data_IF_220327533647
#
_entry.id   IF_220327533647
#
_cell.length_a   1.000
_cell.length_b   1.000
_cell.length_c   1.000
_cell.angle_alpha   90.00
_cell.angle_beta   90.00
_cell.angle_gamma   90.00
#
_symmetry.space_group_name_H-M   'P 1'
#
loop_
_entity.id
_entity.type
_entity.pdbx_description
1 polymer ?
#
# COMPACT_ATOMS: atom_id res chain seq x y z
N UNK A 1 40.73 -21.28 -37.51
CA UNK A 1 40.77 -21.16 -35.89
C UNK A 1 40.85 -19.91 -35.83
N UNK A 2 41.66 -19.06 -36.12
CA UNK A 2 41.80 -17.45 -35.62
C UNK A 2 40.59 -16.84 -35.28
N UNK A 3 39.51 -17.05 -36.59
CA UNK A 3 37.99 -16.61 -36.52
C UNK A 3 36.95 -16.77 -35.70
N UNK A 4 37.47 -17.67 -35.14
CA UNK A 4 36.38 -18.28 -33.97
C UNK A 4 36.82 -17.78 -33.03
N UNK A 5 38.10 -17.52 -32.65
CA UNK A 5 38.25 -17.11 -31.01
C UNK A 5 37.97 -15.37 -31.10
N UNK A 6 38.23 -14.85 -32.51
CA UNK A 6 37.81 -13.30 -32.52
C UNK A 6 36.41 -13.38 -32.55
N UNK A 7 35.42 -14.14 -32.64
CA UNK A 7 33.91 -13.90 -32.90
C UNK A 7 33.43 -14.40 -31.21
N UNK A 8 34.25 -15.04 -30.89
CA UNK A 8 34.11 -15.65 -29.38
C UNK A 8 34.40 -14.64 -28.13
N UNK A 9 35.29 -14.01 -28.19
CA UNK A 9 35.79 -13.06 -27.64
C UNK A 9 35.03 -11.48 -27.82
N UNK A 10 34.23 -11.51 -28.84
CA UNK A 10 33.77 -9.99 -29.40
C UNK A 10 32.05 -10.22 -28.42
N UNK A 11 31.82 -11.71 -28.80
CA UNK A 11 30.53 -12.24 -28.04
C UNK A 11 30.60 -12.19 -26.31
N UNK A 12 32.05 -12.41 -26.03
CA UNK A 12 31.68 -12.44 -24.37
C UNK A 12 32.35 -10.94 -24.13
N UNK A 13 32.47 -10.00 -25.23
CA UNK A 13 32.44 -8.39 -24.42
C UNK A 13 31.34 -7.84 -24.58
N UNK A 14 30.51 -8.38 -25.93
CA UNK A 14 29.18 -7.97 -25.39
C UNK A 14 28.15 -8.49 -24.47
N UNK A 15 28.71 -9.74 -24.33
CA UNK A 15 27.79 -10.35 -22.85
C UNK A 15 28.10 -9.31 -21.51
N UNK A 16 29.52 -9.18 -21.40
CA UNK A 16 29.76 -8.24 -20.47
C UNK A 16 28.95 -7.09 -20.25
N UNK A 17 29.17 -5.76 -21.29
CA UNK A 17 28.76 -4.80 -21.36
C UNK A 17 26.99 -5.06 -21.06
N UNK A 18 26.64 -5.91 -21.91
CA UNK A 18 25.10 -5.87 -21.94
C UNK A 18 24.98 -6.55 -20.20
N UNK A 19 25.67 -7.29 -19.68
CA UNK A 19 25.49 -7.32 -18.10
C UNK A 19 25.81 -6.08 -17.34
N UNK A 20 26.80 -5.13 -17.31
CA UNK A 20 26.59 -3.86 -16.79
C UNK A 20 25.60 -2.73 -16.65
N UNK A 21 25.38 -3.09 -18.33
CA UNK A 21 23.76 -2.05 -18.43
C UNK A 21 23.14 -2.48 -17.89
N UNK A 22 22.58 -3.66 -17.67
CA UNK A 22 21.42 -4.13 -16.88
C UNK A 22 21.34 -3.95 -15.14
N UNK A 23 22.81 -4.28 -14.52
CA UNK A 23 23.27 -3.82 -13.67
C UNK A 23 23.05 -2.16 -13.36
N UNK A 24 23.54 -1.63 -14.16
CA UNK A 24 23.24 -0.45 -13.67
C UNK A 24 21.51 0.30 -13.63
N UNK A 25 20.92 -0.40 -14.27
CA UNK A 25 19.35 0.41 -14.67
C UNK A 25 19.31 -0.40 -13.31
N UNK A 26 19.12 -1.86 -13.18
CA UNK A 26 18.64 -2.77 -11.64
C UNK A 26 18.72 -1.45 -10.34
N UNK A 27 20.42 -1.01 -10.34
CA UNK A 27 20.66 -0.37 -9.38
C UNK A 27 20.24 1.24 -9.32
N UNK A 28 19.67 1.55 -10.75
CA UNK A 28 18.99 2.74 -10.43
C UNK A 28 17.27 2.49 -10.10
N UNK A 29 17.05 1.45 -10.70
CA UNK A 29 15.65 1.72 -10.11
C UNK A 29 15.39 0.84 -8.59
N UNK A 30 16.42 0.86 -8.17
CA UNK A 30 16.48 0.09 -6.63
C UNK A 30 16.51 1.22 -5.74
N UNK A 31 17.75 2.36 -6.19
CA UNK A 31 18.39 3.40 -5.96
C UNK A 31 16.66 4.37 -5.91
N UNK A 32 15.79 4.64 -6.63
CA UNK A 32 14.45 5.20 -7.17
C UNK A 32 13.39 4.76 -6.04
N UNK A 33 13.50 3.45 -5.76
CA UNK A 33 12.63 2.75 -5.25
C UNK A 33 12.69 3.34 -3.56
N UNK A 34 13.91 3.10 -3.41
CA UNK A 34 14.37 3.47 -1.71
C UNK A 34 14.10 4.83 -1.15
N UNK A 35 14.56 5.88 -2.47
CA UNK A 35 13.96 7.36 -2.23
C UNK A 35 12.60 7.04 -1.83
N UNK A 36 11.56 6.95 -2.71
CA UNK A 36 10.38 6.66 -2.50
C UNK A 36 9.85 6.08 -1.25
N UNK A 37 9.98 5.58 -0.74
CA UNK A 37 10.06 4.55 0.30
C UNK A 37 10.47 5.48 1.84
N UNK A 38 11.58 6.02 1.52
CA UNK A 38 11.95 7.44 2.78
C UNK A 38 11.71 8.35 2.42
N UNK A 39 10.63 9.00 1.61
CA UNK A 39 9.82 10.19 1.67
C UNK A 39 9.30 10.19 2.42
N UNK A 40 8.59 11.57 3.09
CA UNK A 40 7.42 11.92 3.86
C UNK A 40 5.72 11.38 3.36
N UNK A 41 5.03 10.79 4.48
CA UNK A 41 3.89 10.71 3.63
C UNK A 41 2.75 11.89 3.27
N UNK A 42 3.41 12.48 4.78
CA UNK A 42 2.82 13.76 4.60
C UNK A 42 3.16 14.94 3.39
N UNK A 43 2.30 15.47 2.67
CA UNK A 43 2.85 16.63 1.94
C UNK A 43 1.85 17.37 1.75
N UNK A 44 1.76 19.21 2.08
CA UNK A 44 1.40 20.12 2.09
C UNK A 44 0.28 20.04 0.30
N UNK A 45 1.34 19.55 -0.37
CA UNK A 45 0.63 19.62 -2.20
C UNK A 45 -0.52 19.00 -2.02
N UNK A 46 -0.03 17.45 -1.54
CA UNK A 46 -1.58 16.55 -1.75
C UNK A 46 -2.91 17.11 -0.48
N UNK A 47 -2.50 17.83 0.07
CA UNK A 47 -3.34 17.94 0.98
C UNK A 47 -4.08 19.14 0.33
N UNK A 48 -3.49 20.16 -0.29
CA UNK A 48 -4.21 21.27 -1.16
C UNK A 48 -4.85 20.70 -1.89
N UNK A 49 -4.27 19.94 -3.27
CA UNK A 49 -4.38 19.23 -4.27
C UNK A 49 -5.85 18.99 -4.23
N UNK A 50 -6.10 17.85 -3.03
CA UNK A 50 -7.59 17.21 -2.40
C UNK A 50 -8.30 18.47 -1.70
N UNK A 51 -7.75 19.02 -1.35
CA UNK A 51 -9.03 20.36 -0.68
C UNK A 51 -9.55 21.05 -1.91
N UNK A 52 -8.64 21.44 -3.43
CA UNK A 52 -9.09 21.88 -4.44
C UNK A 52 -10.18 22.25 -5.18
N UNK A 53 -10.21 19.96 -4.64
CA UNK A 53 -11.17 19.33 -5.24
C UNK A 53 -12.60 19.61 -4.97
N UNK A 54 -13.54 20.69 -6.61
CA UNK A 54 -14.97 21.20 -5.84
C UNK A 54 -15.93 20.55 -5.69
N UNK A 55 -15.43 19.20 -5.41
CA UNK A 55 -16.83 17.95 -4.98
C UNK A 55 -16.04 16.67 -3.64
N UNK A 56 -14.91 17.48 -3.30
CA UNK A 56 -14.44 16.64 -2.33
C UNK A 56 -15.15 16.76 -1.28
N UNK A 57 -15.67 15.61 -0.87
CA UNK A 57 -16.82 14.85 0.36
C UNK A 57 -16.06 14.86 1.48
N UNK A 58 -14.89 15.75 1.78
CA UNK A 58 -13.91 15.37 2.80
C UNK A 58 -13.06 16.25 3.25
N UNK A 59 -12.12 16.72 4.04
CA UNK A 59 -10.88 17.70 3.82
C UNK A 59 -9.71 16.72 4.58
N UNK A 60 -8.92 16.96 3.55
CA UNK A 60 -7.37 16.47 4.07
C UNK A 60 -6.75 17.54 4.85
N UNK A 61 -5.82 16.60 5.90
CA UNK A 61 -5.31 17.86 6.44
C UNK A 61 -3.82 16.99 7.21
N UNK A 62 -2.76 17.56 7.60
CA UNK A 62 -1.89 16.82 8.29
C UNK A 62 -1.72 16.54 9.48
N UNK A 63 -2.60 14.94 9.60
CA UNK A 63 -2.56 14.09 10.85
C UNK A 63 -1.33 14.32 11.58
N UNK A 64 -1.52 14.55 12.77
CA UNK A 64 0.16 14.88 13.54
C UNK A 64 0.31 13.17 14.32
N UNK A 65 -0.50 12.48 14.08
CA UNK A 65 -0.05 10.52 14.41
C UNK A 65 0.85 10.01 13.26
N UNK A 66 1.12 11.03 11.81
CA UNK A 66 2.02 10.39 10.84
C UNK A 66 2.81 11.80 10.61
N UNK A 67 3.34 12.19 11.74
CA UNK A 67 4.18 13.60 11.47
C UNK A 67 5.70 12.87 11.61
N UNK A 68 6.39 12.97 10.71
CA UNK A 68 7.65 12.50 10.05
C UNK A 68 7.72 10.69 9.91
N UNK A 69 6.13 10.05 9.33
CA UNK A 69 6.37 9.08 8.91
C UNK A 69 6.54 8.94 7.62
N UNK A 70 7.47 8.04 7.19
CA UNK A 70 8.08 8.08 5.75
C UNK A 70 7.06 6.99 4.91
N UNK A 71 6.79 6.85 3.86
CA UNK A 71 6.06 6.09 3.03
C UNK A 71 6.11 5.01 3.35
N UNK A 72 7.81 3.84 3.60
CA UNK A 72 7.57 2.71 4.13
C UNK A 72 6.77 2.16 5.47
N UNK A 73 7.13 3.32 6.60
CA UNK A 73 6.75 3.01 7.88
C UNK A 73 5.25 2.77 8.03
N UNK A 74 4.50 3.90 6.73
CA UNK A 74 2.89 4.36 6.47
C UNK A 74 2.41 2.92 5.69
N UNK A 75 3.06 1.93 4.75
CA UNK A 75 3.15 0.91 4.45
C UNK A 75 2.63 -0.39 5.73
N UNK A 76 3.32 -0.53 6.49
CA UNK A 76 3.14 -1.53 7.66
C UNK A 76 2.35 -1.18 8.36
N UNK A 77 1.34 -0.17 8.34
CA UNK A 77 -0.11 -0.39 8.86
C UNK A 77 -0.94 -0.56 8.15
N UNK A 78 -0.61 -0.95 6.37
CA UNK A 78 -1.82 -1.35 5.42
C UNK A 78 -1.21 -2.49 5.06
N UNK A 79 -1.91 -3.42 6.31
CA UNK A 79 -1.02 -5.03 6.78
C UNK A 79 -2.25 -6.14 6.28
N UNK A 80 -2.86 -5.61 5.85
CA UNK A 80 -4.63 -6.93 5.15
C UNK A 80 -4.09 -6.89 3.48
N UNK A 81 -3.75 -8.64 3.48
CA UNK A 81 -3.49 -9.23 2.19
C UNK A 81 -5.06 -10.03 2.02
N UNK A 82 -5.15 -10.06 0.47
CA UNK A 82 -5.76 -10.63 -0.19
C UNK A 82 -6.74 -11.70 0.49
N UNK A 83 -7.92 -11.40 0.74
CA UNK A 83 -8.38 -13.04 1.20
C UNK A 83 -8.44 -14.16 0.05
N UNK A 84 -7.85 -15.29 0.66
CA UNK A 84 -7.67 -16.65 -0.56
C UNK A 84 -9.29 -16.95 -0.43
N UNK A 85 -9.31 -17.42 -2.27
CA UNK A 85 -10.85 -17.78 -2.83
C UNK A 85 -11.24 -19.02 -1.44
N UNK A 86 -10.39 -19.73 -1.46
CA UNK A 86 -10.97 -21.01 -0.40
C UNK A 86 -11.26 -20.43 0.80
N UNK A 87 -11.28 -19.40 1.34
CA UNK A 87 -11.54 -18.87 2.78
C UNK A 87 -12.91 -17.93 2.64
N UNK A 88 -13.06 -17.79 1.56
CA UNK A 88 -14.05 -16.81 0.72
C UNK A 88 -15.27 -18.55 0.65
N UNK A 89 -15.29 -19.30 0.01
CA UNK A 89 -16.16 -20.36 0.01
C UNK A 89 -16.54 -21.49 1.20
N UNK A 90 -15.88 -21.02 2.06
CA UNK A 90 -16.45 -21.46 3.98
C UNK A 90 -17.02 -20.25 4.74
N UNK A 91 -17.07 -19.69 4.23
CA UNK A 91 -18.00 -18.27 4.73
C UNK A 91 -19.36 -18.12 4.31
N UNK A 92 -20.47 -18.76 5.03
CA UNK A 92 -22.00 -19.04 4.55
C UNK A 92 -22.75 -17.88 4.25
N UNK A 93 -23.02 -17.53 3.22
CA UNK A 93 -23.47 -16.22 3.02
C UNK A 93 -25.23 -16.44 3.17
N UNK A 94 -25.78 -15.19 3.64
CA UNK A 94 -26.76 -15.25 4.35
C UNK A 94 -27.81 -14.52 3.19
N UNK A 95 -28.63 -14.45 2.69
CA UNK A 95 -29.36 -13.81 1.47
C UNK A 95 -30.60 -13.26 2.26
N UNK A 96 -30.89 -11.84 1.93
CA UNK A 96 -32.32 -11.23 2.58
C UNK A 96 -33.15 -10.86 1.22
N UNK A 97 -34.87 -10.92 1.29
CA UNK A 97 -35.15 -9.85 0.58
C UNK A 97 -34.99 -8.96 0.14
N UNK A 98 -35.26 -8.28 -0.92
CA UNK A 98 -35.03 -6.86 -1.67
C UNK A 98 -36.21 -6.27 -0.84
N UNK A 99 -36.98 -6.66 -0.25
CA UNK A 99 -38.46 -5.74 0.30
C UNK A 99 -38.25 -5.49 1.59
N UNK A 100 -36.89 -6.19 2.28
CA UNK A 100 -36.46 -5.57 3.52
C UNK A 100 -35.93 -4.42 3.44
N UNK A 101 -37.59 -3.58 4.42
CA UNK A 101 -37.19 -2.29 4.73
C UNK A 101 -35.92 -1.65 6.01
N UNK A 102 -35.11 -1.38 4.87
CA UNK A 102 -33.54 -0.57 5.59
C UNK A 102 -33.88 0.58 5.99
N UNK A 103 -33.08 0.52 7.58
CA UNK A 103 -33.07 2.29 7.74
C UNK A 103 -32.33 3.27 6.74
N UNK A 104 -32.68 4.57 7.14
CA UNK A 104 -32.12 5.55 6.08
C UNK A 104 -30.33 5.53 6.25
N UNK A 105 -30.38 5.88 8.08
CA UNK A 105 -29.27 5.40 8.65
C UNK A 105 -29.04 4.34 9.81
N UNK A 106 -27.92 4.02 10.40
CA UNK A 106 -27.74 3.19 11.13
C UNK A 106 -25.92 3.62 11.68
N UNK A 107 -25.85 3.30 12.87
CA UNK A 107 -24.94 2.97 14.16
C UNK A 107 -24.86 2.63 14.83
N UNK A 108 -24.11 1.04 14.67
CA UNK A 108 -23.89 -0.42 15.53
C UNK A 108 -23.87 0.25 17.15
N UNK A 109 -23.59 1.63 17.12
CA UNK A 109 -23.27 1.57 18.49
C UNK A 109 -24.86 2.25 19.40
N UNK A 110 -25.72 3.16 18.71
CA UNK A 110 -26.81 3.05 18.79
C UNK A 110 -27.83 1.47 18.77
N UNK A 111 -27.63 0.56 18.20
CA UNK A 111 -27.89 -0.27 18.04
C UNK A 111 -28.08 -1.31 18.83
N UNK A 112 -26.97 -1.65 19.46
CA UNK A 112 -26.75 -2.32 20.77
C UNK A 112 -25.49 -1.11 22.05
N UNK A 113 -26.30 -0.87 22.73
CA UNK A 113 -25.79 0.69 23.25
C UNK A 113 -25.20 -0.24 24.65
N UNK A 114 -25.45 -1.24 24.76
CA UNK A 114 -24.86 -2.24 26.25
C UNK A 114 -23.53 -2.95 25.30
N UNK A 115 -23.01 -3.27 24.41
CA UNK A 115 -22.17 -3.60 23.62
C UNK A 115 -20.91 -2.40 23.43
N UNK A 116 -19.99 -2.21 24.55
CA UNK A 116 -19.33 -1.05 24.68
C UNK A 116 -17.91 -1.48 23.89
N UNK A 117 -17.91 -2.51 23.36
CA UNK A 117 -17.33 -2.94 22.24
C UNK A 117 -17.19 -2.28 21.31
N UNK A 118 -18.15 -1.97 20.50
CA UNK A 118 -18.70 -2.09 19.18
C UNK A 118 -17.84 -0.29 19.07
N UNK A 119 -18.20 0.60 20.48
CA UNK A 119 -17.40 2.05 20.51
C UNK A 119 -15.99 2.09 20.75
N UNK A 120 -15.61 1.14 21.11
CA UNK A 120 -14.08 1.11 21.37
C UNK A 120 -12.89 1.18 19.93
N UNK A 121 -12.21 2.40 20.30
CA UNK A 121 -11.21 2.18 19.31
C UNK A 121 -9.99 1.61 19.64
N UNK A 122 -9.39 0.90 19.01
CA UNK A 122 -8.17 -0.20 19.33
C UNK A 122 -7.07 0.24 18.92
N UNK A 123 -6.08 0.42 19.55
CA UNK A 123 -4.68 0.96 18.90
C UNK A 123 -3.91 -0.33 18.44
N UNK A 124 -3.25 -1.03 17.00
CA UNK A 124 -1.84 -1.76 16.95
C UNK A 124 -1.01 -1.58 17.41
N UNK A 125 -0.17 -1.91 18.44
CA UNK A 125 0.77 -2.13 18.69
C UNK A 125 1.44 -3.21 17.54
N UNK A 126 2.92 -1.78 17.24
CA UNK A 126 3.50 -2.60 16.35
C UNK A 126 4.64 -2.61 17.55
N UNK A 127 4.67 -4.22 17.74
CA UNK A 127 6.46 -4.48 18.76
C UNK A 127 6.90 -4.37 17.42
N UNK A 128 8.01 -3.75 17.37
CA UNK A 128 8.95 -3.47 17.04
C UNK A 128 9.87 -5.04 17.06
N UNK A 129 10.07 -6.31 16.73
CA UNK A 129 10.14 -7.32 16.67
C UNK A 129 12.04 -6.97 15.95
N UNK A 130 12.76 -6.73 17.44
CA UNK A 130 14.31 -6.43 16.83
C UNK A 130 14.81 -7.96 17.10
#
# INVERSE_FOLDING_TARGET
MASSYFHSSLSLLFLVAFCFLHHHQVYAEEQVLQFKLNADILQESIVRHVNEHPHAGWKAAMNPSFSNYSVSQFKHILGVKQTPEKDLKSTPVLSHSKSLKLPKSFDAREAWPQCITIGTILGQLLISIY
#
